data_IF_063531132559
#
_entry.id   IF_063531132559
#
_cell.length_a   1.000
_cell.length_b   1.000
_cell.length_c   1.000
_cell.angle_alpha   90.00
_cell.angle_beta   90.00
_cell.angle_gamma   90.00
#
_symmetry.space_group_name_H-M   'P 1'
#
loop_
_entity.id
_entity.type
_entity.pdbx_description
1 polymer ?
#
# COMPACT_ATOMS: atom_id res chain seq x y z
N UNK A 1 17.73 -3.25 20.53
CA UNK A 1 16.74 -3.37 21.23
C UNK A 1 15.55 -2.12 20.13
N UNK A 2 16.58 -1.03 20.17
CA UNK A 2 15.66 0.35 19.97
C UNK A 2 15.99 0.15 18.22
N UNK A 3 16.37 -0.84 17.37
CA UNK A 3 16.17 -0.54 15.97
C UNK A 3 14.87 -1.66 15.59
N UNK A 4 14.51 -3.07 16.54
CA UNK A 4 13.76 -3.20 16.37
C UNK A 4 12.39 -2.76 16.73
N UNK A 5 12.41 -1.80 17.92
CA UNK A 5 11.10 -1.18 17.99
C UNK A 5 10.94 -0.10 17.15
N UNK A 6 11.93 0.59 16.43
CA UNK A 6 11.25 1.36 15.41
C UNK A 6 10.90 0.71 14.07
N UNK A 7 11.29 -0.56 13.79
CA UNK A 7 10.76 -0.93 12.81
C UNK A 7 9.39 -1.85 12.99
N UNK A 8 9.27 -2.14 14.14
CA UNK A 8 7.75 -2.57 14.63
C UNK A 8 6.59 -0.97 14.44
N UNK A 9 7.26 0.01 15.19
CA UNK A 9 6.17 1.07 15.20
C UNK A 9 6.50 1.75 13.48
N UNK A 10 7.16 1.36 12.90
CA UNK A 10 7.28 2.09 11.28
C UNK A 10 5.87 0.66 10.35
N UNK A 11 6.25 -0.29 10.85
CA UNK A 11 4.81 -1.75 10.23
C UNK A 11 3.36 -1.02 10.80
N UNK A 12 3.64 -0.63 12.18
CA UNK A 12 2.23 -0.29 12.66
C UNK A 12 1.20 1.05 11.97
N UNK A 13 2.53 1.97 11.98
CA UNK A 13 1.96 3.23 11.21
C UNK A 13 1.64 2.80 9.77
N UNK A 14 2.70 2.36 9.17
CA UNK A 14 2.05 1.90 7.72
C UNK A 14 0.74 1.32 7.61
N UNK A 15 0.63 -0.01 8.56
CA UNK A 15 -0.96 -1.02 8.35
C UNK A 15 -1.72 0.52 8.77
N UNK A 16 -1.52 1.30 9.67
CA UNK A 16 -2.57 2.54 9.92
C UNK A 16 -3.25 3.24 8.73
N UNK A 17 -2.36 3.73 8.78
CA UNK A 17 -1.65 4.43 7.09
C UNK A 17 -2.90 3.60 5.96
N UNK A 18 -2.56 2.72 5.73
CA UNK A 18 -3.08 1.84 4.53
C UNK A 18 -4.41 1.61 4.89
N UNK A 19 -4.89 1.04 6.69
CA UNK A 19 -5.97 0.43 6.85
C UNK A 19 -7.42 2.38 6.41
N UNK A 20 -6.58 3.19 6.69
CA UNK A 20 -6.89 4.83 6.77
C UNK A 20 -7.49 5.51 5.32
N UNK A 21 -6.71 5.04 4.14
CA UNK A 21 -6.74 4.95 3.10
C UNK A 21 -7.43 4.18 2.44
N UNK A 22 -7.92 2.85 3.02
CA UNK A 22 -8.40 1.92 2.56
C UNK A 22 -10.19 2.58 2.78
N UNK A 23 -10.25 3.05 3.97
CA UNK A 23 -11.55 3.07 4.40
C UNK A 23 -12.09 4.60 3.77
N UNK A 24 -11.13 5.42 3.25
CA UNK A 24 -11.48 6.44 2.95
C UNK A 24 -12.17 6.50 1.12
N UNK A 25 -10.76 5.28 0.56
CA UNK A 25 -11.03 5.54 -0.87
C UNK A 25 -12.16 4.24 -1.27
N UNK A 26 -12.35 3.29 -0.37
CA UNK A 26 -13.44 2.53 -0.53
C UNK A 26 -15.09 3.63 -0.15
N UNK A 27 -14.82 4.42 -0.03
CA UNK A 27 -16.00 5.08 0.77
C UNK A 27 -16.48 6.52 -0.03
N UNK A 28 -15.32 6.99 -1.02
CA UNK A 28 -15.28 7.86 -2.02
C UNK A 28 -16.02 6.92 -3.72
N UNK A 29 -15.58 5.86 -3.14
CA UNK A 29 -15.55 4.48 -5.02
C UNK A 29 -17.21 4.31 -4.51
N UNK A 30 -17.51 3.96 -3.01
CA UNK A 30 -19.08 3.83 -3.14
C UNK A 30 -19.85 4.83 -2.91
N UNK A 31 -20.08 6.02 -2.67
CA UNK A 31 -20.26 7.16 -3.26
C UNK A 31 -20.65 7.66 -4.68
N UNK A 32 -19.28 7.24 -5.45
CA UNK A 32 -19.33 7.39 -6.94
C UNK A 32 -20.39 6.26 -7.49
N UNK A 33 -20.10 5.29 -7.04
CA UNK A 33 -20.66 3.76 -7.54
C UNK A 33 -22.43 3.84 -7.22
N UNK A 34 -22.74 4.30 -6.23
CA UNK A 34 -24.13 4.83 -5.64
C UNK A 34 -24.99 5.50 -5.61
N UNK A 35 -24.27 7.49 -5.64
CA UNK A 35 -24.93 7.71 -6.10
C UNK A 35 -24.71 8.78 -7.52
N UNK A 36 -23.81 8.01 -7.95
CA UNK A 36 -23.60 8.42 -9.62
C UNK A 36 -23.00 9.95 -9.78
N UNK A 37 -23.35 10.53 -8.36
CA UNK A 37 -22.82 11.82 -8.20
C UNK A 37 -21.16 12.35 -6.95
N UNK A 38 -20.51 12.21 -7.66
CA UNK A 38 -19.55 12.41 -6.52
C UNK A 38 -19.63 14.02 -5.80
N UNK A 39 -20.17 13.83 -4.13
CA UNK A 39 -20.23 14.63 -3.45
C UNK A 39 -19.04 14.52 -2.02
N UNK A 40 -18.34 15.06 -2.04
CA UNK A 40 -16.96 15.28 -0.84
C UNK A 40 -17.72 15.27 0.32
N UNK A 41 -18.77 15.95 0.75
CA UNK A 41 -19.52 15.74 2.22
C UNK A 41 -20.51 14.69 2.16
N UNK A 42 -20.27 13.95 1.16
CA UNK A 42 -20.68 12.62 1.32
C UNK A 42 -19.60 11.44 1.66
N UNK A 43 -18.54 11.71 1.60
CA UNK A 43 -17.59 10.67 1.64
C UNK A 43 -17.07 10.85 3.18
N UNK A 44 -17.38 9.46 3.95
CA UNK A 44 -16.75 9.39 5.24
C UNK A 44 -15.93 8.06 5.66
N UNK A 45 -15.03 8.23 6.32
CA UNK A 45 -14.13 7.26 6.63
C UNK A 45 -15.03 5.84 6.46
N UNK A 46 -16.07 5.72 7.10
CA UNK A 46 -16.46 4.33 8.22
C UNK A 46 -17.67 4.03 7.57
N UNK A 47 -18.51 4.99 5.75
CA UNK A 47 -19.19 4.97 5.88
C UNK A 47 -20.04 4.06 5.04
N UNK A 48 -18.88 2.93 4.46
CA UNK A 48 -19.04 1.85 3.35
C UNK A 48 -19.80 1.18 4.81
N UNK A 49 -18.96 0.75 5.81
CA UNK A 49 -18.89 0.13 7.01
C UNK A 49 -20.59 -0.24 7.15
N UNK A 50 -20.76 1.26 7.60
CA UNK A 50 -21.93 1.80 8.05
C UNK A 50 -22.86 1.15 7.11
N UNK A 51 -22.80 1.33 6.11
CA UNK A 51 -23.86 0.75 5.00
C UNK A 51 -24.12 -0.20 5.11
N UNK A 52 -23.06 -1.23 4.67
CA UNK A 52 -23.02 -2.70 4.93
C UNK A 52 -23.47 -3.21 6.12
N UNK A 53 -23.49 -2.80 7.29
CA UNK A 53 -24.29 -2.79 8.61
C UNK A 53 -25.60 -3.15 8.30
N UNK A 54 -26.36 -2.11 7.89
CA UNK A 54 -27.92 -2.03 7.56
C UNK A 54 -28.55 -2.10 6.22
N UNK A 55 -27.67 -2.52 5.24
CA UNK A 55 -27.88 -3.01 3.68
C UNK A 55 -27.60 -4.41 3.35
N UNK A 56 -26.35 -4.64 3.68
CA UNK A 56 -26.01 -6.00 3.72
C UNK A 56 -27.10 -7.10 2.57
N UNK A 57 -27.60 -7.34 2.86
CA UNK A 57 -29.39 -8.02 2.32
C UNK A 57 -29.74 -7.06 1.12
N UNK A 58 -29.47 -5.51 0.88
CA UNK A 58 -29.72 -5.62 -0.45
C UNK A 58 -28.59 -5.59 -1.35
N UNK A 59 -28.98 -7.00 -2.57
CA UNK A 59 -28.34 -7.08 -3.63
C UNK A 59 -27.46 -6.16 -4.28
N UNK A 60 -28.11 -5.03 -4.53
CA UNK A 60 -27.91 -3.70 -5.63
C UNK A 60 -27.22 -3.24 -4.61
N UNK A 61 -26.98 -2.75 -3.36
CA UNK A 61 -25.73 -1.95 -2.22
C UNK A 61 -25.18 -2.80 -2.08
N UNK A 62 -25.33 -4.24 -2.26
CA UNK A 62 -23.98 -5.55 -1.66
C UNK A 62 -23.16 -5.53 -2.75
N UNK A 63 -23.16 -5.34 -3.86
CA UNK A 63 -22.72 -5.49 -5.56
C UNK A 63 -21.64 -4.34 -5.63
N UNK A 64 -22.40 -3.51 -5.22
CA UNK A 64 -21.33 -1.42 -4.72
C UNK A 64 -20.62 -1.80 -4.16
N UNK A 65 -20.81 -2.04 -2.59
CA UNK A 65 -20.10 -2.49 -1.44
C UNK A 65 -18.53 -2.66 -1.78
N UNK A 66 -18.81 -3.81 -2.41
CA UNK A 66 -18.05 -5.43 -2.60
C UNK A 66 -17.24 -4.37 -3.84
N UNK A 67 -17.65 -4.17 -5.14
CA UNK A 67 -17.04 -3.51 -5.87
C UNK A 67 -15.93 -2.06 -5.51
N UNK A 68 -16.41 -1.43 -4.60
CA UNK A 68 -15.87 -0.50 -4.02
C UNK A 68 -14.71 -0.69 -3.05
N UNK A 69 -14.89 -1.77 -2.54
CA UNK A 69 -13.72 -2.42 -1.27
C UNK A 69 -13.00 -3.55 -2.44
N UNK A 70 -13.30 -4.28 -3.51
CA UNK A 70 -11.98 -4.98 -4.31
C UNK A 70 -11.43 -3.68 -5.04
N UNK A 71 -11.69 -3.08 -5.43
CA UNK A 71 -11.37 -1.98 -6.16
C UNK A 71 -10.04 -0.78 -5.30
N UNK A 72 -10.88 0.03 -4.14
CA UNK A 72 -10.13 0.40 -3.38
C UNK A 72 -8.49 -0.35 -2.94
N UNK A 73 -9.15 -1.97 -2.21
CA UNK A 73 -7.86 -3.09 -2.05
C UNK A 73 -6.95 -3.24 -3.34
N UNK A 74 -7.74 -3.07 -4.14
CA UNK A 74 -6.73 -3.50 -4.90
C UNK A 74 -5.67 -1.96 -5.74
N UNK A 75 -6.14 -1.20 -5.36
CA UNK A 75 -5.52 0.28 -5.58
C UNK A 75 -4.14 0.54 -4.22
N UNK A 76 -4.53 -0.27 -2.94
CA UNK A 76 -3.93 -0.07 -1.78
C UNK A 76 -3.09 -0.91 -1.85
N UNK A 77 -3.19 -1.91 -2.42
CA UNK A 77 -2.09 -3.29 -2.29
C UNK A 77 -1.43 -3.38 -3.50
N UNK A 78 -1.69 -2.30 -4.56
CA UNK A 78 -0.72 -2.68 -5.32
C UNK A 78 0.76 -1.98 -5.64
N UNK A 79 1.01 -1.32 -5.03
CA UNK A 79 2.44 -0.41 -4.59
C UNK A 79 3.21 -1.81 -3.75
N UNK A 80 2.61 -2.44 -3.03
CA UNK A 80 2.67 -3.69 -2.15
C UNK A 80 3.53 -4.94 -2.92
N UNK A 81 2.13 -4.76 -4.35
CA UNK A 81 2.18 -6.49 -4.85
C UNK A 81 3.19 -5.92 -5.77
N UNK A 82 3.54 -4.92 -6.29
CA UNK A 82 4.20 -4.46 -7.31
C UNK A 82 6.07 -4.70 -6.51
N UNK A 83 6.40 -4.50 -5.28
CA UNK A 83 7.19 -4.80 -4.56
C UNK A 83 7.92 -6.18 -4.26
N UNK A 84 6.67 -6.67 -3.82
CA UNK A 84 6.82 -8.33 -3.85
C UNK A 84 7.22 -8.55 -5.43
N UNK A 85 6.46 -8.69 -6.57
CA UNK A 85 6.67 -9.05 -7.80
C UNK A 85 8.22 -8.98 -8.01
N UNK A 86 8.56 -7.38 -7.69
CA UNK A 86 9.95 -7.24 -7.78
C UNK A 86 10.98 -7.64 -7.23
N UNK A 87 10.59 -8.18 -5.88
CA UNK A 87 11.77 -9.09 -5.03
C UNK A 87 12.01 -10.49 -5.47
N UNK A 88 10.27 -11.06 -5.89
CA UNK A 88 10.57 -12.77 -6.37
C UNK A 88 11.38 -12.37 -7.71
N UNK A 89 10.65 -11.09 -8.68
CA UNK A 89 11.84 -11.38 -9.76
C UNK A 89 13.48 -12.28 -9.63
N UNK A 90 13.67 -10.50 -8.89
CA UNK A 90 15.33 -10.76 -8.63
C UNK A 90 15.68 -11.88 -8.02
N UNK A 91 15.01 -12.54 -6.60
CA UNK A 91 15.44 -13.67 -5.85
C UNK A 91 15.57 -15.00 -7.58
N UNK A 92 14.18 -14.99 -8.21
CA UNK A 92 14.34 -16.09 -9.26
C UNK A 92 15.52 -15.48 -10.38
N UNK A 93 16.28 -14.57 -10.41
CA UNK A 93 17.24 -14.28 -11.38
C UNK A 93 18.20 -14.03 -10.95
N UNK A 94 18.36 -14.48 -9.78
CA UNK A 94 19.83 -14.74 -8.47
C UNK A 94 20.11 -13.13 -8.89
N UNK A 95 19.54 -12.28 -8.83
CA UNK A 95 20.33 -10.96 -8.46
C UNK A 95 20.27 -11.05 -7.18
N UNK A 96 21.47 -9.97 -6.95
CA UNK A 96 21.58 -9.44 -4.98
C UNK A 96 20.34 -8.63 -4.90
N UNK A 97 19.41 -8.81 -4.26
CA UNK A 97 18.58 -8.40 -2.91
C UNK A 97 19.04 -7.23 -2.50
N UNK A 98 20.12 -6.66 -1.93
CA UNK A 98 20.58 -5.31 -1.95
C UNK A 98 22.28 -5.75 -2.26
N UNK A 99 22.95 -4.30 -2.54
CA UNK A 99 24.25 -4.13 -2.83
C UNK A 99 24.63 -4.55 -3.74
N UNK A 100 24.00 -3.84 -4.94
CA UNK A 100 23.95 -3.78 -6.38
C UNK A 100 24.89 -2.68 -6.39
N UNK A 101 25.53 -2.21 -7.16
CA UNK A 101 26.69 -1.05 -7.37
C UNK A 101 26.06 0.28 -7.12
N UNK A 102 25.12 -0.02 -8.03
CA UNK A 102 23.44 1.09 -8.63
C UNK A 102 22.95 2.19 -7.34
N UNK A 103 23.43 1.16 -6.08
CA UNK A 103 22.46 1.59 -4.47
C UNK A 103 23.74 1.85 -3.35
N UNK A 104 25.01 1.06 -3.95
CA UNK A 104 25.80 1.39 -2.38
C UNK A 104 26.00 2.64 -2.35
N UNK A 105 26.05 2.73 -1.42
CA UNK A 105 26.51 3.62 -0.40
C UNK A 105 27.78 4.64 -0.99
N UNK A 106 28.40 5.61 -0.79
CA UNK A 106 29.83 5.89 -1.49
C UNK A 106 30.98 5.68 -0.44
N UNK A 107 30.81 5.65 0.91
CA UNK A 107 31.56 4.72 1.66
C UNK A 107 31.15 2.94 1.09
N UNK A 108 30.72 2.42 0.80
CA UNK A 108 30.57 0.70 0.77
C UNK A 108 31.75 0.94 -0.90
N UNK A 109 31.37 1.83 -1.79
CA UNK A 109 32.07 1.82 -2.85
C UNK A 109 33.78 1.85 -2.65
N UNK A 110 33.99 3.12 -1.79
CA UNK A 110 35.01 3.09 -1.65
C UNK A 110 35.60 2.00 -0.61
N UNK A 111 35.36 1.10 0.48
CA UNK A 111 35.58 0.29 1.19
C UNK A 111 35.57 -1.46 0.33
N UNK A 112 34.87 -1.32 -1.01
CA UNK A 112 34.99 -2.34 -2.26
C UNK A 112 36.11 -1.87 -3.00
N UNK A 113 36.81 -1.08 -3.02
CA UNK A 113 37.84 -0.41 -3.21
C UNK A 113 38.01 -0.39 -5.02
N UNK A 114 36.59 0.21 -5.05
CA UNK A 114 36.23 0.36 -6.87
C UNK A 114 36.47 2.03 -7.17
N UNK A 115 36.47 2.76 -6.04
CA UNK A 115 37.35 4.17 -6.01
C UNK A 115 38.38 4.56 -5.86
N UNK A 116 39.24 4.41 -6.96
CA UNK A 116 40.79 4.56 -6.50
C UNK A 116 41.35 5.99 -5.51
N UNK A 117 42.40 5.52 -4.66
CA UNK A 117 42.47 6.00 -3.98
C UNK A 117 42.99 7.56 -4.55
N UNK A 118 41.97 8.84 -4.51
CA UNK A 118 42.68 9.77 -4.90
C UNK A 118 43.92 10.22 -4.08
N UNK A 119 45.35 9.88 -4.68
CA UNK A 119 46.43 10.36 -3.58
C UNK A 119 46.52 11.99 -3.82
#
# INVERSE_FOLDING_TARGET
MVKALRILAGIILSAILLGLMFGYLSSALFVVLYTLNFDVHQVGLLRTFEYARYYWTDHAVRWRLVASWSIAGLIVAAPIIGMVALLIRKLLAGEKLFGDAKWATPEEVQQAGLLGVRG
#
